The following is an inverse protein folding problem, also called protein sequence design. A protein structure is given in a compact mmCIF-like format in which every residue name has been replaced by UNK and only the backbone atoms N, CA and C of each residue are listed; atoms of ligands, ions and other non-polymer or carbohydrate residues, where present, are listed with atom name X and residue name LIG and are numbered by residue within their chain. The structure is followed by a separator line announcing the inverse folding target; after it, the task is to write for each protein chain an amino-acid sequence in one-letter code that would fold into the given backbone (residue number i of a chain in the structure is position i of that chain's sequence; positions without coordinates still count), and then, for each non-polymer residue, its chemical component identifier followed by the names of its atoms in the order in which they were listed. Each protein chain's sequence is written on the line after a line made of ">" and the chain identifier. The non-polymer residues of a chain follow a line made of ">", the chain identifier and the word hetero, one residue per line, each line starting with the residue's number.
data_IF_640928535724
#
_entry.id   IF_640928535724
#
_cell.length_a   1.000
_cell.length_b   1.000
_cell.length_c   1.000
_cell.angle_alpha   90.00
_cell.angle_beta   90.00
_cell.angle_gamma   90.00
#
_symmetry.space_group_name_H-M   'P 1'
#
loop_
_entity.id
_entity.type
_entity.pdbx_description
1 polymer ?
#
# COMPACT_ATOMS: atom_id res chain seq x y z
N UNK A 1 -57.28 -34.20 47.05
CA UNK A 1 -56.13 -34.35 46.21
C UNK A 1 -55.46 -33.05 46.48
N UNK A 2 -53.96 -33.68 46.74
CA UNK A 2 -53.05 -32.59 47.02
C UNK A 2 -52.53 -31.03 46.11
N UNK A 3 -51.23 -30.29 46.38
CA UNK A 3 -51.60 -29.19 46.06
C UNK A 3 -50.65 -28.80 45.63
N UNK A 4 -50.14 -27.53 45.39
CA UNK A 4 -48.90 -26.63 45.83
C UNK A 4 -48.50 -25.39 44.55
N UNK A 5 -47.96 -24.34 45.56
CA UNK A 5 -47.64 -23.07 44.82
C UNK A 5 -46.13 -22.96 44.29
N UNK A 6 -46.39 -22.00 43.48
CA UNK A 6 -44.37 -21.32 42.95
C UNK A 6 -43.76 -22.03 42.63
N UNK A 7 -43.20 -21.63 40.98
CA UNK A 7 -41.76 -21.63 40.66
C UNK A 7 -41.75 -20.57 39.70
N UNK A 8 -40.38 -19.36 40.47
CA UNK A 8 -40.17 -18.53 39.70
C UNK A 8 -38.75 -18.69 39.18
N UNK A 9 -38.46 -18.75 38.02
CA UNK A 9 -36.85 -18.86 37.59
C UNK A 9 -36.49 -18.55 36.55
N UNK A 10 -35.95 -17.29 36.17
CA UNK A 10 -35.21 -16.81 34.44
C UNK A 10 -36.21 -16.16 33.49
N UNK A 11 -36.04 -14.77 33.52
CA UNK A 11 -34.52 -13.63 33.12
C UNK A 11 -33.56 -14.60 32.21
N UNK A 12 -33.90 -14.46 31.04
CA UNK A 12 -32.73 -13.73 30.37
C UNK A 12 -33.68 -13.30 28.80
N UNK A 13 -32.83 -11.75 29.01
CA UNK A 13 -33.33 -10.90 27.71
C UNK A 13 -32.28 -11.62 26.64
N UNK A 14 -32.61 -11.66 25.89
CA UNK A 14 -32.16 -12.23 24.45
C UNK A 14 -31.69 -10.85 23.93
N UNK A 15 -30.18 -10.51 24.91
CA UNK A 15 -29.10 -9.73 24.46
C UNK A 15 -29.64 -10.01 22.69
N UNK A 16 -29.58 -9.00 21.78
CA UNK A 16 -29.03 -8.81 20.69
C UNK A 16 -27.57 -8.08 20.86
N UNK A 17 -26.92 -9.70 20.23
CA UNK A 17 -25.56 -9.62 20.31
C UNK A 17 -25.36 -9.21 18.93
N UNK A 18 -25.55 -8.50 18.38
CA UNK A 18 -25.53 -7.79 17.18
C UNK A 18 -24.35 -8.29 16.93
N UNK A 19 -24.15 -8.98 15.66
CA UNK A 19 -23.11 -9.84 15.34
C UNK A 19 -22.31 -8.33 14.60
N UNK A 20 -21.29 -7.77 15.39
CA UNK A 20 -20.53 -7.36 14.78
C UNK A 20 -19.26 -8.18 14.21
N UNK A 21 -20.23 -8.77 13.59
CA UNK A 21 -19.06 -9.35 11.87
C UNK A 21 -18.21 -8.73 12.11
N UNK A 22 -16.76 -9.24 12.58
CA UNK A 22 -15.50 -8.85 11.98
C UNK A 22 -15.78 -8.36 10.16
N UNK A 23 -15.78 -6.99 9.99
CA UNK A 23 -15.63 -6.18 9.22
C UNK A 23 -14.11 -6.30 9.26
N UNK A 24 -12.94 -7.68 8.71
CA UNK A 24 -11.88 -7.58 8.34
C UNK A 24 -12.36 -7.22 6.64
N UNK A 25 -11.89 -6.06 6.42
CA UNK A 25 -11.97 -5.56 5.33
C UNK A 25 -10.75 -6.39 4.40
N UNK A 26 -11.08 -7.22 3.59
CA UNK A 26 -9.94 -8.47 2.81
C UNK A 26 -9.74 -7.67 2.11
N UNK A 27 -8.40 -7.25 2.19
CA UNK A 27 -7.79 -6.36 1.28
C UNK A 27 -7.11 -7.42 -0.31
N UNK A 28 -8.04 -6.55 -1.17
CA UNK A 28 -7.82 -7.71 -2.23
C UNK A 28 -6.87 -7.59 -3.24
N UNK A 29 -6.30 -6.65 -2.63
CA UNK A 29 -4.56 -6.18 -3.44
C UNK A 29 -4.66 -4.95 -3.32
N UNK A 30 -3.63 -4.31 -4.12
CA UNK A 30 -3.06 -2.95 -4.24
C UNK A 30 -3.24 -2.21 -5.88
N UNK A 31 -3.70 -0.87 -6.32
CA UNK A 31 -3.66 -0.67 -7.21
C UNK A 31 -2.18 0.34 -7.31
N UNK A 32 -0.79 0.01 -7.85
CA UNK A 32 0.06 0.67 -7.59
C UNK A 32 0.26 1.63 -8.84
N UNK A 33 1.10 2.73 -8.54
CA UNK A 33 1.37 4.18 -9.66
C UNK A 33 2.33 4.37 -9.39
N UNK A 34 3.17 4.54 -10.41
CA UNK A 34 4.48 5.05 -10.65
C UNK A 34 4.57 6.35 -11.51
N UNK A 35 5.31 7.35 -10.66
CA UNK A 35 5.31 8.62 -10.83
C UNK A 35 6.33 9.12 -10.85
N UNK A 36 7.26 9.42 -11.95
CA UNK A 36 8.42 10.20 -11.72
C UNK A 36 8.10 11.90 -11.53
N UNK A 37 8.98 12.13 -10.91
CA UNK A 37 8.75 13.34 -10.47
C UNK A 37 9.28 14.67 -11.59
N UNK A 38 8.53 15.98 -11.98
CA UNK A 38 9.10 16.79 -12.57
C UNK A 38 10.43 16.80 -12.99
N UNK A 39 10.95 17.12 -11.56
CA UNK A 39 12.15 17.60 -11.31
C UNK A 39 12.72 16.20 -10.52
N UNK A 40 14.12 15.70 -11.38
CA UNK A 40 14.80 14.80 -10.68
C UNK A 40 14.82 14.73 -9.28
N UNK A 41 14.78 13.82 -8.59
CA UNK A 41 15.35 12.97 -7.13
C UNK A 41 16.69 12.50 -7.28
N UNK A 42 17.37 12.49 -7.16
CA UNK A 42 19.01 12.41 -7.61
C UNK A 42 19.39 11.64 -6.19
N UNK A 43 18.77 11.14 -4.82
CA UNK A 43 19.23 10.50 -3.88
C UNK A 43 18.22 10.21 -2.98
N UNK A 44 18.73 9.73 -1.80
CA UNK A 44 17.91 9.22 -0.38
C UNK A 44 18.16 10.68 0.05
N UNK A 45 18.98 11.12 0.50
CA UNK A 45 19.35 12.48 1.04
C UNK A 45 18.45 14.21 0.31
N UNK A 46 17.54 13.37 -0.36
CA UNK A 46 17.20 14.85 -1.11
C UNK A 46 15.80 15.30 -0.17
N UNK A 47 15.94 16.81 -0.29
CA UNK A 47 15.50 17.36 1.08
C UNK A 47 13.76 16.78 1.15
N UNK A 48 13.09 16.72 -0.65
CA UNK A 48 11.83 16.39 -0.57
C UNK A 48 11.50 15.32 0.19
N UNK A 49 12.06 14.67 -0.01
CA UNK A 49 12.13 12.93 0.47
C UNK A 49 11.86 13.05 1.99
N UNK A 50 12.16 14.26 2.66
CA UNK A 50 11.81 14.12 4.24
C UNK A 50 10.50 14.73 4.50
N UNK A 51 9.69 13.85 4.35
CA UNK A 51 8.46 14.13 4.55
C UNK A 51 7.67 14.33 5.74
N UNK A 52 8.52 14.36 6.73
CA UNK A 52 8.29 15.08 8.24
C UNK A 52 8.48 16.54 7.90
N UNK A 53 8.26 17.66 7.31
CA UNK A 53 8.26 18.93 7.18
C UNK A 53 7.23 19.16 9.03
N UNK A 54 7.78 19.43 9.87
CA UNK A 54 6.96 19.59 10.98
C UNK A 54 5.90 21.01 10.63
N UNK A 55 4.76 20.80 11.14
CA UNK A 55 3.73 21.22 11.29
C UNK A 55 2.51 21.11 9.56
N UNK A 56 2.60 20.21 8.90
CA UNK A 56 1.89 20.02 7.61
C UNK A 56 1.27 19.02 8.10
N UNK A 57 -0.45 18.69 8.95
CA UNK A 57 -0.85 17.96 9.10
C UNK A 57 -1.55 17.24 7.77
N UNK A 58 -0.96 18.34 6.61
CA UNK A 58 -1.86 17.73 5.67
C UNK A 58 -1.37 16.49 4.86
N UNK A 59 -2.49 15.52 4.41
CA UNK A 59 -1.84 14.21 4.01
C UNK A 59 -1.40 14.41 2.95
N UNK A 60 -0.71 15.11 2.30
CA UNK A 60 -0.55 15.62 1.05
C UNK A 60 1.14 15.22 0.79
N UNK A 61 1.79 14.48 -0.51
CA UNK A 61 3.08 13.95 -0.45
C UNK A 61 3.76 15.91 -1.17
N UNK A 62 4.81 15.83 -0.77
CA UNK A 62 5.13 17.11 -1.30
C UNK A 62 4.88 17.77 -2.33
N UNK A 63 4.20 18.78 -2.78
CA UNK A 63 3.61 19.21 -4.36
C UNK A 63 5.24 19.10 -4.95
N UNK A 64 6.37 19.11 -5.06
CA UNK A 64 7.58 19.01 -5.38
C UNK A 64 8.06 17.52 -5.85
N UNK A 65 7.18 16.44 -5.67
CA UNK A 65 7.02 15.08 -6.14
C UNK A 65 5.88 14.94 -7.09
N UNK A 66 5.24 15.50 -7.47
CA UNK A 66 4.35 15.60 -8.12
C UNK A 66 5.39 15.38 -9.52
N UNK A 67 4.31 14.95 -10.71
CA UNK A 67 4.99 14.28 -11.92
C UNK A 67 4.10 13.33 -13.28
N UNK A 68 4.55 12.78 -13.57
CA UNK A 68 4.12 12.21 -14.95
C UNK A 68 4.39 10.77 -14.37
N UNK A 69 2.58 10.08 -14.57
CA UNK A 69 2.53 9.05 -14.10
C UNK A 69 3.11 8.05 -15.33
N UNK A 70 3.93 7.03 -15.16
CA UNK A 70 4.80 6.65 -16.12
C UNK A 70 4.59 4.80 -16.71
N UNK A 71 4.38 4.10 -14.95
CA UNK A 71 3.02 3.15 -15.12
C UNK A 71 2.40 3.12 -13.97
N UNK A 72 1.39 1.81 -14.03
CA UNK A 72 0.08 1.69 -13.15
C UNK A 72 -0.28 0.19 -12.90
N UNK A 73 -0.16 -0.37 -12.21
CA UNK A 73 -1.11 -2.01 -12.50
C UNK A 73 -1.63 -2.10 -10.94
N UNK A 74 -2.36 -3.23 -11.20
CA UNK A 74 -2.78 -3.87 -9.68
C UNK A 74 -2.33 -5.22 -9.33
N UNK A 75 -2.17 -5.42 -8.14
CA UNK A 75 -1.28 -6.45 -7.62
C UNK A 75 -1.91 -7.31 -6.23
N UNK A 76 -1.90 -8.39 -6.57
CA UNK A 76 -2.76 -9.01 -4.97
C UNK A 76 -1.94 -8.87 -4.06
N UNK A 77 -2.33 -9.78 -2.70
CA UNK A 77 -1.22 -9.68 -1.70
C UNK A 77 0.03 -10.12 -1.71
N UNK A 78 1.06 -9.13 -0.94
CA UNK A 78 2.41 -8.86 -1.47
C UNK A 78 2.90 -8.03 -2.45
N UNK A 79 1.94 -7.53 -3.04
CA UNK A 79 2.24 -6.58 -4.30
C UNK A 79 3.24 -5.27 -4.13
N UNK A 80 3.93 -5.35 -3.01
CA UNK A 80 4.75 -4.16 -2.69
C UNK A 80 5.96 -5.00 -2.15
N UNK A 81 5.94 -6.43 -1.94
CA UNK A 81 7.25 -7.05 -1.72
C UNK A 81 8.62 -6.79 -2.30
N UNK A 82 8.10 -5.89 -3.22
CA UNK A 82 9.71 -6.14 -4.40
C UNK A 82 10.04 -4.66 -3.56
N UNK A 83 9.26 -3.63 -2.65
CA UNK A 83 10.02 -2.44 -1.74
C UNK A 83 10.88 -3.01 -0.71
N UNK A 84 10.06 -3.91 0.30
CA UNK A 84 10.73 -4.18 1.20
C UNK A 84 10.38 -6.09 1.31
N UNK A 85 11.15 -6.93 1.03
CA UNK A 85 11.38 -7.98 0.42
C UNK A 85 11.27 -8.31 2.03
N UNK A 86 10.39 -9.29 1.95
CA UNK A 86 10.38 -10.23 3.53
C UNK A 86 11.65 -12.01 3.29
N UNK A 87 12.35 -11.49 4.35
CA UNK A 87 13.43 -12.29 4.45
C UNK A 87 14.83 -11.96 3.27
N UNK A 88 15.06 -10.71 3.17
CA UNK A 88 16.21 -10.12 2.15
C UNK A 88 16.22 -8.62 3.05
N UNK A 89 18.04 -8.50 2.90
CA UNK A 89 18.14 -6.83 2.64
C UNK A 89 17.25 -5.87 2.40
N UNK A 90 16.44 -5.19 2.60
CA UNK A 90 15.22 -3.76 2.17
C UNK A 90 15.97 -3.41 1.38
N UNK A 91 15.24 -3.32 -0.10
CA UNK A 91 15.96 -2.24 -0.64
C UNK A 91 15.97 -0.92 -0.49
N UNK A 92 16.85 -0.15 -1.01
CA UNK A 92 17.03 1.46 -0.68
C UNK A 92 15.68 2.05 -0.49
N UNK A 93 14.84 2.59 0.03
CA UNK A 93 13.88 3.20 -0.28
C UNK A 93 13.22 4.03 1.18
N UNK A 94 12.32 4.68 0.81
CA UNK A 94 11.75 5.73 1.69
C UNK A 94 10.54 5.72 1.68
N UNK A 95 9.44 5.37 2.88
CA UNK A 95 8.08 5.42 3.56
C UNK A 95 8.22 7.11 3.46
N UNK A 96 7.64 7.80 2.41
CA UNK A 96 6.86 8.95 2.97
C UNK A 96 6.07 9.34 3.42
N UNK A 97 5.06 8.53 3.14
CA UNK A 97 3.35 8.63 3.88
C UNK A 97 3.37 7.08 4.11
N UNK A 98 3.06 6.69 5.43
CA UNK A 98 2.40 5.78 6.01
C UNK A 98 1.52 5.44 6.63
N UNK A 99 0.27 4.31 6.94
CA UNK A 99 -0.43 4.94 8.30
C UNK A 99 -2.03 5.28 7.64
N UNK A 100 -1.90 5.49 6.30
CA UNK A 100 -3.36 5.90 5.57
C UNK A 100 -3.08 5.76 3.82
N UNK A 101 -4.65 6.23 3.50
CA UNK A 101 -4.12 5.78 2.23
C UNK A 101 -3.90 7.04 0.94
N UNK A 102 -3.57 6.57 0.22
CA UNK A 102 -1.96 5.56 -0.38
C UNK A 102 -1.50 5.72 0.79
N UNK A 103 -0.51 4.50 0.40
CA UNK A 103 0.79 4.41 1.10
C UNK A 103 2.01 4.91 -0.12
N UNK A 104 2.82 5.63 0.01
CA UNK A 104 3.68 6.28 -0.70
C UNK A 104 5.11 6.05 -0.28
N UNK A 105 6.27 5.52 -1.09
CA UNK A 105 7.03 5.41 -1.09
C UNK A 105 8.14 6.07 -2.05
N UNK A 106 9.33 6.45 -1.94
CA UNK A 106 10.42 6.52 -2.79
C UNK A 106 11.67 5.66 -3.20
N UNK A 107 11.51 5.37 -3.99
CA UNK A 107 12.76 4.20 -4.37
C UNK A 107 13.15 4.45 -5.91
N UNK A 108 14.27 4.13 -5.78
CA UNK A 108 15.45 4.27 -6.75
C UNK A 108 14.65 3.87 -8.48
N UNK A 109 14.70 4.19 -9.24
CA UNK A 109 14.18 3.17 -10.37
C UNK A 109 14.64 1.36 -10.73
N UNK A 110 15.78 2.07 -10.70
CA UNK A 110 16.34 0.32 -10.74
C UNK A 110 15.82 -0.75 -9.83
N UNK A 111 15.49 -0.81 -8.53
CA UNK A 111 14.89 -1.17 -7.87
C UNK A 111 14.03 -1.85 -8.40
N UNK A 112 12.73 -0.64 -9.10
CA UNK A 112 11.27 -1.21 -9.44
C UNK A 112 11.86 -2.49 -10.74
N UNK A 113 12.87 -1.83 -11.45
CA UNK A 113 13.49 -2.91 -12.66
C UNK A 113 13.35 -4.80 -12.02
N UNK A 114 14.65 -4.01 -11.15
CA UNK A 114 15.06 -5.53 -10.30
C UNK A 114 13.82 -6.29 -10.19
N UNK A 115 12.35 -5.68 -9.54
CA UNK A 115 11.83 -6.13 -8.99
C UNK A 115 10.59 -6.87 -9.98
N UNK A 116 10.62 -6.26 -11.08
CA UNK A 116 9.95 -6.35 -12.59
C UNK A 116 9.30 -7.92 -12.54
N UNK A 117 10.29 -8.92 -12.46
CA UNK A 117 10.72 -10.03 -12.36
C UNK A 117 9.69 -10.94 -11.58
N UNK A 118 9.43 -10.03 -10.26
CA UNK A 118 8.87 -10.61 -8.86
C UNK A 118 7.45 -10.28 -9.16
N UNK A 119 6.48 -9.28 -9.90
CA UNK A 119 5.50 -8.71 -10.15
C UNK A 119 5.10 -9.69 -11.18
N UNK A 120 5.62 -10.14 -12.43
CA UNK A 120 5.47 -10.87 -13.14
C UNK A 120 4.87 -12.23 -12.91
N UNK A 121 5.69 -12.83 -12.13
CA UNK A 121 5.34 -14.35 -11.77
C UNK A 121 4.96 -14.45 -10.61
N UNK A 122 3.74 -14.01 -10.05
CA UNK A 122 3.04 -13.78 -8.01
C UNK A 122 2.24 -14.33 -9.25
N UNK A 123 0.71 -15.71 -8.57
CA UNK A 123 -0.26 -15.34 -8.34
C UNK A 123 -0.88 -14.80 -7.83
N UNK A 124 -2.00 -13.87 -8.82
CA UNK A 124 -2.65 -12.58 -8.47
C UNK A 124 -2.25 -11.36 -8.73
N UNK A 125 -1.96 -11.20 -10.02
CA UNK A 125 -2.14 -10.54 -11.01
C UNK A 125 -3.45 -10.60 -11.47
N UNK A 126 -4.64 -9.23 -11.03
CA UNK A 126 -5.86 -9.50 -11.63
C UNK A 126 -5.86 -9.32 -13.17
N UNK A 127 -4.84 -8.67 -14.10
CA UNK A 127 -4.48 -8.38 -15.04
C UNK A 127 -3.69 -9.17 -15.74
N UNK A 128 -3.77 -10.26 -16.73
CA UNK A 128 -2.89 -11.14 -17.76
C UNK A 128 -1.89 -10.30 -18.34
N UNK A 129 -1.93 -9.05 -18.46
CA UNK A 129 -0.84 -8.01 -19.16
C UNK A 129 0.45 -7.93 -18.53
N UNK A 130 0.82 -8.12 -19.06
CA UNK A 130 2.66 -7.62 -18.46
C UNK A 130 2.76 -6.04 -18.47
N UNK A 131 2.86 -5.60 -17.08
CA UNK A 131 3.35 -4.47 -16.53
C UNK A 131 4.26 -3.62 -17.40
N UNK A 132 3.74 -2.28 -18.48
CA UNK A 132 4.44 -1.85 -19.19
C UNK A 132 5.66 -0.70 -18.35
N UNK A 133 6.62 -1.27 -18.35
CA UNK A 133 8.22 -0.67 -17.75
C UNK A 133 8.89 0.34 -18.58
N UNK A 134 8.29 0.34 -19.54
CA UNK A 134 9.81 0.69 -20.72
C UNK A 134 9.91 2.33 -20.66
N UNK A 135 9.22 2.99 -19.87
CA UNK A 135 9.25 4.64 -19.28
C UNK A 135 10.40 4.48 -18.52
N UNK A 136 10.34 3.71 -17.31
CA UNK A 136 10.92 3.17 -16.45
C UNK A 136 12.36 3.06 -16.77
N UNK A 137 12.46 1.92 -17.50
CA UNK A 137 13.80 1.61 -18.83
C UNK A 137 14.53 2.72 -19.13
N UNK A 138 13.54 3.77 -19.51
CA UNK A 138 14.72 4.69 -20.69
C UNK A 138 14.92 5.91 -18.95
N UNK A 139 14.74 5.29 -17.80
CA UNK A 139 15.19 6.65 -16.98
C UNK A 139 16.60 6.39 -16.78
N UNK A 140 17.30 7.70 -16.12
CA UNK A 140 18.81 7.82 -15.52
C UNK A 140 19.02 6.95 -14.62
N UNK A 141 20.40 6.22 -14.46
CA UNK A 141 20.32 5.81 -13.20
C UNK A 141 20.65 6.22 -11.64
N UNK A 142 19.70 5.82 -10.85
CA UNK A 142 20.21 6.23 -9.55
C UNK A 142 19.01 7.58 -9.46
N UNK A 143 18.04 7.72 -10.64
CA UNK A 143 16.77 8.63 -10.40
C UNK A 143 15.93 7.87 -9.43
N UNK A 144 15.73 8.33 -8.56
CA UNK A 144 14.62 7.86 -7.65
C UNK A 144 13.03 8.32 -8.34
N UNK A 145 12.03 7.68 -8.09
CA UNK A 145 10.32 7.37 -8.18
C UNK A 145 9.66 7.15 -7.01
N UNK A 146 8.34 7.89 -7.46
CA UNK A 146 7.37 7.88 -6.76
C UNK A 146 6.65 6.64 -6.92
N UNK A 147 6.19 6.50 -6.04
CA UNK A 147 5.04 4.83 -6.12
C UNK A 147 4.20 5.23 -4.82
N UNK A 148 2.88 5.33 -5.04
CA UNK A 148 1.98 5.30 -4.78
C UNK A 148 0.79 4.14 -4.84
N UNK A 149 0.65 3.44 -3.47
CA UNK A 149 -0.45 1.92 -2.95
C UNK A 149 -1.43 2.42 -2.56
N UNK A 150 -2.42 1.82 -3.44
CA UNK A 150 -3.71 1.99 -2.98
C UNK A 150 -4.64 1.13 -2.57
N UNK A 151 -4.57 0.49 -1.54
CA UNK A 151 -5.36 -0.98 -1.15
C UNK A 151 -6.73 -1.19 -1.58
N UNK A 152 -7.48 -1.97 -2.56
CA UNK A 152 -8.41 -2.47 -3.07
C UNK A 152 -8.92 -3.22 -1.70
N UNK A 153 -9.88 -2.46 -0.71
CA UNK A 153 -10.73 -2.77 0.41
C UNK A 153 -12.32 -2.64 -0.24
#
# INVERSE_FOLDING_TARGET
>A
MEPTRAGRTGVREATDVGAAGDRLATMLGWNITIIRPNEPVLGPDDPRLDAHREGSWSSYISPDLDGDRVASWTAGLGGLDWIDPVGGEPAPSKQLRGGGYPSVYAVPAEVLLAGADRLSARPGLTNDSAVDLSAVVAMPAGEWIVVEAWDQS
#
